data_IF_164125153076
#
_entry.id   IF_164125153076
#
_cell.length_a   1.000
_cell.length_b   1.000
_cell.length_c   1.000
_cell.angle_alpha   90.00
_cell.angle_beta   90.00
_cell.angle_gamma   90.00
#
_symmetry.space_group_name_H-M   'P 1'
#
loop_
_entity.id
_entity.type
_entity.pdbx_description
1 polymer ?
#
# COMPACT_ATOMS: atom_id res chain seq x y z
N UNK A 1 56.37 -53.74 21.07
CA UNK A 1 56.21 -54.67 19.80
C UNK A 1 54.79 -54.92 19.60
N UNK A 2 54.67 -55.11 18.15
CA UNK A 2 53.53 -55.88 17.58
C UNK A 2 52.33 -54.57 17.55
N UNK A 3 52.23 -53.79 16.62
CA UNK A 3 51.82 -54.59 15.02
C UNK A 3 50.66 -54.95 15.08
N UNK A 4 49.76 -54.30 14.61
CA UNK A 4 48.74 -54.67 14.02
C UNK A 4 47.44 -54.18 12.62
N UNK A 5 47.70 -53.70 11.48
CA UNK A 5 47.45 -53.34 10.55
C UNK A 5 46.08 -53.73 9.67
N UNK A 6 44.99 -53.32 9.44
CA UNK A 6 43.88 -53.91 8.37
C UNK A 6 43.55 -52.52 7.71
N UNK A 7 43.65 -52.09 6.95
CA UNK A 7 42.93 -52.51 5.32
C UNK A 7 41.39 -53.27 5.49
N UNK A 8 41.13 -51.90 4.94
CA UNK A 8 40.43 -52.39 3.44
C UNK A 8 38.49 -52.62 4.14
N UNK A 9 37.82 -51.94 3.17
CA UNK A 9 37.40 -52.25 1.84
C UNK A 9 36.64 -50.28 1.67
N UNK A 10 36.58 -50.09 0.42
CA UNK A 10 35.66 -49.80 -0.04
C UNK A 10 34.58 -50.07 -0.43
N UNK A 11 33.75 -49.63 -0.44
CA UNK A 11 32.56 -49.70 -1.73
C UNK A 11 31.73 -48.93 -1.86
N UNK A 12 31.05 -48.41 -2.70
CA UNK A 12 29.61 -47.39 -2.99
C UNK A 12 28.83 -46.60 -2.23
N UNK A 13 28.46 -45.55 -2.52
CA UNK A 13 27.48 -45.09 -3.51
C UNK A 13 26.07 -44.71 -3.14
N UNK A 14 25.55 -44.29 -2.65
CA UNK A 14 24.25 -43.88 -3.02
C UNK A 14 24.18 -42.53 -2.68
N UNK A 15 24.36 -41.60 -3.40
CA UNK A 15 23.63 -39.99 -3.97
C UNK A 15 22.70 -40.26 -4.00
N UNK A 16 21.66 -39.82 -3.46
CA UNK A 16 20.38 -39.69 -3.20
C UNK A 16 20.03 -38.56 -4.40
N UNK A 17 20.40 -38.53 -5.74
CA UNK A 17 19.99 -37.63 -7.25
C UNK A 17 18.46 -37.08 -6.40
N UNK A 18 17.90 -35.94 -5.74
CA UNK A 18 16.23 -35.44 -5.91
C UNK A 18 16.06 -35.29 -7.28
N UNK A 19 15.36 -35.80 -7.64
CA UNK A 19 14.18 -35.83 -8.86
C UNK A 19 13.31 -34.53 -8.56
N UNK A 20 14.06 -33.69 -8.75
CA UNK A 20 13.11 -32.73 -8.51
C UNK A 20 12.39 -32.33 -10.17
N UNK A 21 11.00 -32.88 -10.23
CA UNK A 21 10.37 -32.66 -11.58
C UNK A 21 10.41 -31.02 -11.97
N UNK A 22 10.83 -30.28 -12.97
CA UNK A 22 10.46 -29.33 -13.15
C UNK A 22 8.82 -29.39 -13.25
N UNK A 23 7.94 -28.55 -12.87
CA UNK A 23 6.61 -28.53 -12.36
C UNK A 23 6.64 -27.38 -14.23
N UNK A 24 6.51 -27.96 -15.05
CA UNK A 24 5.83 -27.14 -16.45
C UNK A 24 4.94 -26.01 -15.52
N UNK A 25 4.98 -24.77 -16.17
CA UNK A 25 3.96 -23.61 -15.01
C UNK A 25 3.65 -23.47 -16.84
N UNK A 26 2.43 -24.17 -17.01
CA UNK A 26 1.65 -24.07 -18.33
C UNK A 26 1.30 -22.46 -18.17
N UNK A 27 1.64 -21.93 -19.28
CA UNK A 27 1.59 -20.20 -19.75
C UNK A 27 -0.02 -20.30 -19.73
N UNK A 28 -0.47 -19.54 -19.02
CA UNK A 28 -1.89 -19.38 -19.32
C UNK A 28 -2.22 -18.32 -19.79
N UNK A 29 -2.22 -18.65 -21.42
CA UNK A 29 -2.71 -16.90 -22.22
C UNK A 29 -4.31 -16.33 -21.85
N UNK A 30 -3.84 -15.54 -20.50
CA UNK A 30 -5.22 -14.19 -20.41
C UNK A 30 -5.34 -13.99 -21.68
N UNK A 31 -6.97 -14.69 -22.67
CA UNK A 31 -7.44 -13.65 -23.46
C UNK A 31 -8.00 -12.74 -22.79
N UNK A 32 -7.98 -11.78 -23.53
CA UNK A 32 -8.61 -10.64 -22.89
C UNK A 32 -10.14 -10.70 -23.10
N UNK A 33 -10.26 -10.85 -21.88
CA UNK A 33 -12.49 -10.83 -20.94
C UNK A 33 -11.97 -9.54 -21.55
N UNK A 34 -13.07 -8.91 -22.80
CA UNK A 34 -13.85 -7.82 -22.84
C UNK A 34 -14.03 -6.56 -21.35
N UNK A 35 -13.11 -6.46 -21.26
CA UNK A 35 -13.77 -5.30 -20.44
C UNK A 35 -14.40 -4.26 -20.33
N UNK A 36 -15.64 -4.36 -20.25
CA UNK A 36 -16.65 -3.26 -20.70
C UNK A 36 -16.80 -2.38 -19.31
N UNK A 37 -16.19 -1.69 -19.81
CA UNK A 37 -15.75 -0.42 -18.43
C UNK A 37 -17.42 -0.25 -18.37
N UNK A 38 -17.86 -0.39 -17.12
CA UNK A 38 -19.46 0.06 -17.38
C UNK A 38 -19.14 1.61 -16.41
N UNK A 39 -19.95 2.17 -17.74
CA UNK A 39 -20.15 3.87 -17.68
C UNK A 39 -21.15 3.95 -17.88
N UNK A 40 -21.79 3.88 -16.25
CA UNK A 40 -23.45 4.27 -16.16
C UNK A 40 -23.78 5.84 -17.05
N UNK A 41 -24.80 5.05 -18.08
CA UNK A 41 -25.17 6.46 -18.67
C UNK A 41 -25.96 7.31 -17.97
N UNK A 42 -26.18 7.16 -16.88
CA UNK A 42 -26.87 8.10 -15.84
C UNK A 42 -26.41 8.54 -14.52
N UNK A 43 -25.91 9.68 -13.93
CA UNK A 43 -25.61 10.43 -13.33
C UNK A 43 -26.13 10.63 -11.88
N UNK A 44 -27.12 10.14 -11.78
CA UNK A 44 -27.89 9.95 -11.09
C UNK A 44 -27.47 8.24 -9.80
N UNK A 45 -26.62 7.42 -10.42
CA UNK A 45 -26.71 6.00 -9.84
C UNK A 45 -25.19 6.31 -9.76
N UNK A 46 -24.48 7.30 -9.54
CA UNK A 46 -22.96 7.55 -9.03
C UNK A 46 -23.39 7.60 -7.43
N UNK A 47 -22.72 7.01 -6.84
CA UNK A 47 -22.61 6.70 -5.19
C UNK A 47 -22.11 8.05 -4.67
N UNK A 48 -22.67 9.15 -4.25
CA UNK A 48 -22.15 10.03 -3.85
C UNK A 48 -21.04 10.47 -3.79
N UNK A 49 -20.35 11.13 -4.20
CA UNK A 49 -18.77 11.80 -4.44
C UNK A 49 -17.79 11.57 -2.92
N UNK A 50 -17.69 10.56 -3.01
CA UNK A 50 -16.96 10.45 -1.05
C UNK A 50 -15.59 11.00 -1.66
N UNK A 51 -15.41 11.93 -0.75
CA UNK A 51 -14.42 12.77 -0.91
C UNK A 51 -13.44 11.91 -1.01
N UNK A 52 -12.26 12.03 -2.09
CA UNK A 52 -11.11 11.07 -1.46
C UNK A 52 -10.43 10.44 -0.47
N UNK A 53 -11.09 9.31 -0.46
CA UNK A 53 -10.91 8.82 1.13
C UNK A 53 -9.26 9.20 1.58
N UNK A 54 -8.76 9.95 2.43
CA UNK A 54 -7.64 10.53 3.08
C UNK A 54 -6.62 9.72 3.13
N UNK A 55 -5.36 10.10 3.14
CA UNK A 55 -4.19 9.46 2.55
C UNK A 55 -3.56 8.17 3.69
N UNK A 56 -4.94 8.15 5.10
CA UNK A 56 -5.32 7.13 6.04
C UNK A 56 -5.58 5.86 5.61
N UNK A 57 -6.33 6.07 4.16
CA UNK A 57 -7.51 5.15 3.52
C UNK A 57 -6.24 4.08 3.10
N UNK A 58 -5.12 4.48 2.98
CA UNK A 58 -4.17 2.92 2.16
C UNK A 58 -3.50 2.68 3.04
N UNK A 59 -2.98 3.30 4.61
CA UNK A 59 -2.58 2.07 5.79
C UNK A 59 -3.58 1.38 6.74
N UNK A 60 -5.39 1.74 5.85
CA UNK A 60 -6.26 0.90 6.12
C UNK A 60 -6.11 -0.39 5.00
N UNK A 61 -5.88 -0.09 3.92
CA UNK A 61 -6.03 -1.20 2.94
C UNK A 61 -4.87 -2.57 3.40
N UNK A 62 -3.62 -2.15 3.77
CA UNK A 62 -2.20 -2.93 4.43
C UNK A 62 -3.31 -3.72 6.24
N UNK A 63 -3.72 -3.33 6.80
CA UNK A 63 -4.13 -3.93 7.24
C UNK A 63 -5.92 -4.67 7.56
N UNK A 64 -6.44 -5.94 7.60
CA UNK A 64 -7.57 -5.76 7.29
C UNK A 64 -8.67 -5.42 8.51
N UNK A 65 -9.23 -4.78 8.07
CA UNK A 65 -10.40 -3.60 8.43
C UNK A 65 -11.00 -4.23 10.05
N UNK A 66 -9.66 -4.00 11.07
CA UNK A 66 -9.99 -4.76 12.25
C UNK A 66 -10.17 -3.00 13.03
N UNK A 67 -10.19 -1.79 12.69
CA UNK A 67 -10.38 -0.65 13.02
C UNK A 67 -11.59 0.24 12.92
N UNK A 68 -12.49 0.63 13.92
CA UNK A 68 -14.03 1.05 14.03
C UNK A 68 -13.86 2.15 12.91
N UNK A 69 -15.10 2.13 12.51
CA UNK A 69 -15.20 3.56 11.29
C UNK A 69 -15.69 4.83 12.63
N UNK A 70 -15.66 4.99 13.89
CA UNK A 70 -15.43 6.01 14.61
C UNK A 70 -14.10 6.57 15.06
N UNK A 71 -13.33 5.52 15.67
CA UNK A 71 -11.94 5.60 15.54
C UNK A 71 -11.29 6.07 14.29
N UNK A 72 -11.59 5.62 13.28
CA UNK A 72 -10.95 6.02 12.08
C UNK A 72 -11.30 7.88 11.68
N UNK A 73 -12.71 8.01 11.78
CA UNK A 73 -12.65 9.01 11.62
C UNK A 73 -12.40 10.03 12.72
N UNK A 74 -12.31 9.85 13.94
CA UNK A 74 -11.48 10.60 15.16
C UNK A 74 -10.19 10.79 14.80
N UNK A 75 -9.45 9.99 14.85
CA UNK A 75 -8.21 10.32 14.27
C UNK A 75 -8.19 10.99 12.76
N UNK A 76 -8.55 10.81 11.89
CA UNK A 76 -9.00 11.79 10.53
C UNK A 76 -8.78 13.17 11.19
N UNK A 77 -9.90 13.59 11.62
CA UNK A 77 -9.78 15.32 11.94
C UNK A 77 -8.56 15.50 12.92
N UNK A 78 -7.92 14.73 13.37
CA UNK A 78 -6.67 15.09 14.49
C UNK A 78 -5.79 15.07 12.89
N UNK A 79 -5.82 14.61 11.73
CA UNK A 79 -5.01 14.80 10.56
C UNK A 79 -4.04 13.72 10.95
N UNK A 80 -3.74 12.69 11.89
CA UNK A 80 -3.35 11.48 12.18
C UNK A 80 -3.96 9.90 11.73
N UNK A 81 -3.40 8.85 11.88
CA UNK A 81 -3.60 7.48 11.36
C UNK A 81 -4.08 6.75 12.63
N UNK A 82 -5.08 5.77 12.85
CA UNK A 82 -5.46 5.11 13.57
C UNK A 82 -4.94 4.16 13.35
N UNK A 83 -3.59 3.37 14.85
CA UNK A 83 -3.69 2.29 15.20
C UNK A 83 -4.39 1.02 14.60
N UNK A 84 -3.72 -0.19 14.00
CA UNK A 84 -4.35 -1.49 13.59
C UNK A 84 -5.22 -2.31 14.89
N UNK A 85 -4.36 -2.29 15.48
CA UNK A 85 -4.51 -3.01 16.82
C UNK A 85 -4.72 -1.75 17.95
N UNK A 86 -5.77 -2.36 18.77
CA UNK A 86 -6.35 -1.59 20.18
C UNK A 86 -5.27 -1.65 21.24
N UNK A 87 -5.37 -0.38 21.75
CA UNK A 87 -4.31 -0.72 23.32
C UNK A 87 -4.96 -1.72 24.08
N UNK A 88 -4.60 -1.68 25.15
CA UNK A 88 -4.94 -3.03 26.21
C UNK A 88 -6.18 -2.56 26.70
N UNK A 89 -6.78 -1.21 27.17
CA UNK A 89 -7.87 -1.01 27.74
C UNK A 89 -8.89 -1.30 26.22
N UNK A 90 -8.56 -1.69 25.07
CA UNK A 90 -9.59 -1.63 23.64
C UNK A 90 -9.56 -0.22 22.90
N UNK A 91 -9.08 0.96 23.57
CA UNK A 91 -9.08 2.36 22.85
C UNK A 91 -7.82 1.82 21.36
N UNK A 92 -8.25 2.97 20.72
CA UNK A 92 -7.41 2.80 19.22
C UNK A 92 -6.78 4.04 19.58
N UNK A 93 -5.35 4.16 19.53
CA UNK A 93 -4.87 5.21 19.64
C UNK A 93 -4.64 5.86 18.33
N UNK A 94 -4.41 7.33 17.49
CA UNK A 94 -3.73 7.91 16.91
C UNK A 94 -2.16 8.17 16.62
N UNK A 95 -1.38 7.89 15.49
CA UNK A 95 -0.12 8.20 15.38
C UNK A 95 -0.15 9.54 14.32
N UNK A 96 0.44 10.63 14.46
CA UNK A 96 1.26 11.55 13.60
C UNK A 96 1.30 11.42 12.00
N UNK A 97 0.84 11.83 11.20
CA UNK A 97 1.86 11.08 9.94
C UNK A 97 2.96 11.39 10.16
N UNK A 98 3.26 12.73 10.55
CA UNK A 98 5.00 12.83 10.60
C UNK A 98 5.93 11.69 11.78
N UNK A 99 5.10 10.79 12.16
CA UNK A 99 5.54 10.07 13.38
C UNK A 99 5.67 8.92 12.58
N UNK A 100 5.01 8.66 11.20
CA UNK A 100 4.74 7.12 11.32
C UNK A 100 6.32 6.90 10.69
N UNK A 101 6.95 5.79 10.46
CA UNK A 101 8.32 5.16 10.12
C UNK A 101 9.41 6.04 10.54
N UNK A 102 9.23 6.36 11.60
CA UNK A 102 10.36 7.29 12.15
C UNK A 102 11.03 6.45 13.63
N UNK A 103 11.14 5.36 13.30
CA UNK A 103 12.20 4.30 13.60
C UNK A 103 11.65 4.05 15.12
N UNK A 104 10.40 4.69 15.91
CA UNK A 104 10.01 4.71 17.25
C UNK A 104 8.61 4.14 17.21
N UNK A 105 8.43 2.78 17.78
CA UNK A 105 6.90 2.17 17.73
C UNK A 105 5.96 3.40 18.61
N UNK A 106 4.70 3.63 17.90
CA UNK A 106 3.94 4.42 18.73
C UNK A 106 2.59 3.78 18.83
N UNK A 107 2.30 2.57 17.65
CA UNK A 107 1.07 2.02 17.95
C UNK A 107 1.77 0.63 18.92
N UNK A 108 0.77 0.35 19.55
CA UNK A 108 0.62 -0.94 20.44
C UNK A 108 0.85 -1.79 20.09
N UNK A 109 0.59 -2.16 18.96
CA UNK A 109 1.43 -3.74 18.01
C UNK A 109 2.90 -3.25 17.25
N UNK A 110 3.25 -2.22 17.32
CA UNK A 110 4.33 -1.18 16.25
C UNK A 110 3.96 -1.07 14.71
N UNK A 111 2.69 -1.57 14.40
CA UNK A 111 2.75 -1.21 13.30
C UNK A 111 2.85 -0.26 12.35
N UNK A 112 2.73 0.93 13.08
CA UNK A 112 3.16 2.47 12.40
C UNK A 112 4.73 1.99 11.59
N UNK A 113 5.30 1.30 12.37
CA UNK A 113 7.13 1.18 11.88
C UNK A 113 7.47 -0.50 11.57
N UNK A 114 6.17 -0.72 10.50
CA UNK A 114 5.89 -2.19 10.40
C UNK A 114 6.73 -1.98 8.82
N UNK A 115 7.12 -2.28 7.80
CA UNK A 115 8.20 -2.87 6.63
C UNK A 115 6.92 -3.04 5.46
N UNK A 116 6.11 -3.61 5.93
CA UNK A 116 4.94 -3.12 4.71
C UNK A 116 3.98 -1.80 4.90
N UNK A 117 4.26 -1.03 6.17
CA UNK A 117 3.01 -0.03 6.30
C UNK A 117 4.35 1.14 5.82
N UNK A 118 5.49 0.88 6.25
CA UNK A 118 6.58 2.55 5.79
C UNK A 118 6.67 1.80 4.35
N UNK A 119 6.87 0.86 3.59
CA UNK A 119 6.72 0.56 1.96
C UNK A 119 5.58 1.30 1.37
N UNK A 120 4.42 1.55 2.24
CA UNK A 120 3.31 1.83 1.46
C UNK A 120 3.34 3.61 1.68
N UNK A 121 3.15 3.40 2.87
CA UNK A 121 3.48 5.23 3.24
C UNK A 121 4.45 6.10 2.47
N UNK A 122 5.70 5.58 2.05
CA UNK A 122 6.78 6.07 1.16
C UNK A 122 6.28 6.06 -0.34
N UNK A 123 5.75 5.21 -0.62
CA UNK A 123 5.39 5.14 -2.08
C UNK A 123 4.35 6.18 -1.78
N UNK A 124 3.56 6.40 -1.41
CA UNK A 124 2.36 6.88 -1.32
C UNK A 124 2.29 8.63 -1.34
N UNK A 125 3.61 8.60 -0.60
CA UNK A 125 4.48 10.27 0.23
C UNK A 125 4.73 10.78 -1.29
N UNK A 126 5.52 9.90 -2.23
CA UNK A 126 5.96 10.10 -3.02
C UNK A 126 4.55 10.85 -4.41
N UNK A 127 3.93 10.20 -4.91
CA UNK A 127 3.06 10.69 -5.42
C UNK A 127 2.13 11.21 -4.82
N UNK A 128 1.66 11.86 -3.94
CA UNK A 128 0.92 12.59 -3.34
C UNK A 128 1.62 13.91 -3.81
N UNK A 129 3.08 14.25 -2.70
CA UNK A 129 4.23 15.18 -3.66
C UNK A 129 3.63 15.50 -4.93
N UNK A 130 3.76 14.38 -5.91
CA UNK A 130 3.59 14.72 -7.34
C UNK A 130 2.47 15.32 -8.14
N UNK A 131 1.58 15.26 -7.36
CA UNK A 131 0.04 15.05 -7.28
C UNK A 131 -0.04 16.67 -7.32
N UNK A 132 0.26 16.52 -5.73
CA UNK A 132 0.22 18.23 -5.23
C UNK A 132 1.25 19.33 -6.55
N UNK A 133 2.23 19.06 -6.76
CA UNK A 133 3.27 19.73 -7.43
C UNK A 133 2.13 20.26 -8.83
N UNK A 134 1.94 19.31 -9.45
CA UNK A 134 1.11 19.36 -10.31
C UNK A 134 -0.30 20.45 -10.52
N UNK A 135 -1.25 20.03 -9.18
CA UNK A 135 -2.02 20.90 -9.13
C UNK A 135 -1.61 22.13 -8.32
N UNK A 136 -0.62 22.57 -7.75
CA UNK A 136 0.00 23.91 -7.72
C UNK A 136 0.11 24.49 -9.35
N UNK A 137 0.82 24.12 -10.10
CA UNK A 137 1.33 24.70 -11.10
C UNK A 137 -0.22 25.03 -12.23
N UNK A 138 -1.05 23.72 -12.10
CA UNK A 138 -2.77 24.28 -12.57
C UNK A 138 -3.21 25.71 -11.95
N UNK A 139 -3.04 25.88 -10.53
CA UNK A 139 -3.98 26.53 -9.80
C UNK A 139 -3.11 28.06 -10.21
N UNK A 140 -1.68 28.25 -10.38
CA UNK A 140 -0.88 29.38 -10.97
C UNK A 140 -1.27 29.83 -12.58
N UNK A 141 -1.47 28.74 -13.51
CA UNK A 141 -2.20 29.05 -14.24
C UNK A 141 -3.48 29.63 -14.54
N UNK A 142 -4.67 29.05 -13.97
CA UNK A 142 -6.22 29.39 -13.61
C UNK A 142 -5.88 30.81 -12.69
N UNK A 143 -5.06 31.37 -11.91
CA UNK A 143 -4.70 32.19 -11.47
C UNK A 143 -4.44 33.54 -12.35
N UNK A 144 -3.66 33.14 -13.19
CA UNK A 144 -3.00 34.24 -14.38
C UNK A 144 -3.81 34.98 -14.73
N UNK A 145 -3.94 36.16 -14.48
CA UNK A 145 -5.25 37.50 -15.36
C UNK A 145 -4.84 37.34 -16.64
N UNK A 146 -3.55 36.65 -17.20
CA UNK A 146 -3.74 36.97 -18.99
C UNK A 146 -4.50 35.54 -19.33
N UNK A 147 -4.63 34.68 -18.77
CA UNK A 147 -5.16 32.97 -19.00
C UNK A 147 -7.02 33.53 -18.83
N UNK A 148 -6.81 33.82 -17.65
CA UNK A 148 -8.16 34.29 -17.66
C UNK A 148 -9.46 35.22 -18.42
N UNK A 149 -8.40 36.17 -19.15
CA UNK A 149 -9.07 37.09 -20.14
C UNK A 149 -9.49 36.40 -21.50
N UNK A 150 -8.83 35.14 -21.68
CA UNK A 150 -8.56 34.17 -22.42
C UNK A 150 -9.93 33.45 -22.59
N UNK A 151 -10.03 33.07 -21.77
CA UNK A 151 -11.75 32.30 -21.16
C UNK A 151 -13.06 32.91 -21.11
N UNK A 152 -12.65 34.04 -20.71
CA UNK A 152 -13.93 35.24 -20.70
C UNK A 152 -14.46 35.74 -21.97
N UNK A 153 -13.87 35.25 -23.13
CA UNK A 153 -13.74 35.65 -24.36
C UNK A 153 -14.88 34.89 -25.35
N UNK A 154 -15.07 33.58 -24.32
CA UNK A 154 -15.83 32.61 -25.37
C UNK A 154 -17.35 32.31 -24.01
N UNK A 155 -17.65 33.46 -23.41
CA UNK A 155 -18.90 33.12 -22.55
C UNK A 155 -19.67 34.13 -23.62
N UNK A 156 -21.02 33.90 -24.13
CA UNK A 156 -21.92 34.58 -24.61
C UNK A 156 -22.69 34.26 -23.82
#
# INVERSE_FOLDING_TARGET
MNSSVHVGLLFLALATLGTAAPRVVESYVVEPDEDTVYIPDNEQDAPPFQPCRSPTSMMQMAYNQTIPVEALQACERQQAAACPSPSEDGSYLCVALADLCDRRKQCPGGEDESHVMCFFFELYSIELSRLREVAKKLQKKVDDPEYRGATDRFRF
#
